data_IF_985068604082
#
_entry.id   IF_985068604082
#
_cell.length_a   1.000
_cell.length_b   1.000
_cell.length_c   1.000
_cell.angle_alpha   90.00
_cell.angle_beta   90.00
_cell.angle_gamma   90.00
#
_symmetry.space_group_name_H-M   'P 1'
#
loop_
_entity.id
_entity.type
_entity.pdbx_description
1 polymer ?
#
# COMPACT_ATOMS: atom_id res chain seq x y z
N UNK A 1 -7.93 41.26 -25.86
CA UNK A 1 -9.13 40.16 -25.36
C UNK A 1 -7.42 39.34 -24.21
N UNK A 2 -7.72 39.00 -22.91
CA UNK A 2 -6.83 38.33 -22.05
C UNK A 2 -5.79 37.65 -21.52
N UNK A 3 -4.48 38.96 -21.70
CA UNK A 3 -3.46 38.71 -21.08
C UNK A 3 -3.63 38.30 -19.57
N UNK A 4 -4.00 39.07 -18.45
CA UNK A 4 -4.63 39.15 -17.42
C UNK A 4 -5.45 37.57 -16.78
N UNK A 5 -6.12 37.51 -17.75
CA UNK A 5 -6.77 36.20 -17.86
C UNK A 5 -6.03 34.66 -17.97
N UNK A 6 -5.26 35.37 -18.94
CA UNK A 6 -4.48 34.09 -19.16
C UNK A 6 -3.76 33.64 -18.24
N UNK A 7 -2.86 34.96 -17.30
CA UNK A 7 -2.01 34.63 -15.91
C UNK A 7 -2.59 34.38 -15.43
N UNK A 8 -3.65 34.15 -14.78
CA UNK A 8 -4.64 33.79 -13.78
C UNK A 8 -4.59 32.30 -13.90
N UNK A 9 -5.32 31.96 -15.32
CA UNK A 9 -5.16 30.27 -15.39
C UNK A 9 -4.30 29.47 -15.02
N UNK A 10 -2.85 30.26 -15.71
CA UNK A 10 -1.43 29.80 -15.61
C UNK A 10 -0.95 29.29 -14.34
N UNK A 11 -1.19 30.25 -13.23
CA UNK A 11 -1.21 30.40 -12.02
C UNK A 11 -2.14 29.21 -11.33
N UNK A 12 -3.48 28.93 -11.74
CA UNK A 12 -4.00 28.14 -11.01
C UNK A 12 -3.90 26.64 -11.20
N UNK A 13 -3.47 26.74 -13.17
CA UNK A 13 -2.90 25.32 -13.34
C UNK A 13 -1.79 24.73 -12.64
N UNK A 14 -0.74 25.99 -12.32
CA UNK A 14 0.79 25.37 -11.44
C UNK A 14 0.22 24.90 -10.33
N UNK A 15 -0.64 25.51 -9.41
CA UNK A 15 -0.92 25.31 -7.86
C UNK A 15 -1.68 24.15 -7.92
N UNK A 16 -2.62 23.99 -9.08
CA UNK A 16 -3.04 23.10 -8.60
C UNK A 16 -2.33 21.84 -9.10
N UNK A 17 -1.70 21.28 -9.73
CA UNK A 17 -0.76 20.35 -10.39
C UNK A 17 0.70 20.60 -9.01
N UNK A 18 0.65 21.02 -8.54
CA UNK A 18 1.74 21.30 -6.91
C UNK A 18 0.93 20.61 -6.33
N UNK A 19 -0.31 20.77 -6.02
CA UNK A 19 -1.24 20.12 -4.85
C UNK A 19 -1.28 18.43 -5.51
N UNK A 20 -1.03 18.29 -6.68
CA UNK A 20 -1.23 16.58 -7.17
C UNK A 20 -0.27 16.10 -6.73
N UNK A 21 0.67 16.95 -7.11
CA UNK A 21 2.03 16.08 -6.91
C UNK A 21 2.36 15.86 -4.90
N UNK A 22 1.92 16.47 -4.51
CA UNK A 22 2.63 17.02 -3.15
C UNK A 22 1.33 15.66 -2.77
N UNK A 23 -0.02 15.45 -2.79
CA UNK A 23 -0.82 14.17 -2.78
C UNK A 23 -0.34 12.91 -2.94
N UNK A 24 -0.01 13.21 -4.31
CA UNK A 24 0.58 11.55 -4.84
C UNK A 24 1.86 11.32 -3.79
N UNK A 25 3.03 12.23 -3.40
CA UNK A 25 3.86 11.97 -2.60
C UNK A 25 3.63 11.36 -1.46
N UNK A 26 2.59 12.29 -0.76
CA UNK A 26 2.11 11.76 0.67
C UNK A 26 1.60 10.54 0.79
N UNK A 27 0.91 10.03 -0.27
CA UNK A 27 0.37 9.02 0.09
C UNK A 27 1.30 7.87 -0.74
N UNK A 28 2.55 7.84 -1.47
CA UNK A 28 3.33 7.28 -1.75
C UNK A 28 4.39 6.99 -0.52
N UNK A 29 4.22 7.70 0.73
CA UNK A 29 5.20 7.76 2.17
C UNK A 29 3.82 6.87 2.82
N UNK A 30 2.76 7.22 2.50
CA UNK A 30 2.37 6.37 3.48
C UNK A 30 2.01 4.96 3.23
N UNK A 31 1.98 4.72 2.33
CA UNK A 31 1.94 3.79 1.50
C UNK A 31 3.37 2.43 2.31
N UNK A 32 4.58 3.27 1.92
CA UNK A 32 5.86 2.41 2.40
C UNK A 32 5.16 2.51 3.97
N UNK A 33 5.07 3.27 4.87
CA UNK A 33 5.11 2.63 6.59
C UNK A 33 3.74 2.04 6.32
N UNK A 34 2.66 1.86 5.39
CA UNK A 34 2.00 0.20 5.58
C UNK A 34 2.40 -0.89 5.32
N UNK A 35 3.34 -0.84 4.08
CA UNK A 35 4.10 -2.06 3.61
C UNK A 35 5.00 -2.31 4.60
N UNK A 36 5.93 -1.99 5.77
CA UNK A 36 6.61 -1.84 6.29
C UNK A 36 5.84 -2.48 7.16
N UNK A 37 4.52 -2.15 8.33
CA UNK A 37 3.84 -2.76 9.02
C UNK A 37 3.08 -3.68 8.61
N UNK A 38 2.82 -4.11 7.69
CA UNK A 38 1.85 -5.00 7.21
C UNK A 38 3.03 -6.29 6.67
N UNK A 39 4.48 -5.82 6.15
CA UNK A 39 5.06 -7.07 5.89
C UNK A 39 5.67 -7.93 7.62
N UNK A 40 5.85 -6.83 8.35
CA UNK A 40 6.06 -7.40 9.55
C UNK A 40 4.96 -8.67 9.96
N UNK A 41 3.76 -7.87 10.15
CA UNK A 41 2.75 -8.82 10.00
C UNK A 41 2.47 -10.11 9.54
N UNK A 42 3.09 -9.92 8.19
CA UNK A 42 3.18 -11.08 7.60
C UNK A 42 3.75 -12.46 7.78
N UNK A 43 4.71 -11.82 8.25
CA UNK A 43 6.03 -12.69 9.32
C UNK A 43 5.55 -13.25 10.22
N UNK A 44 4.39 -12.75 10.88
CA UNK A 44 3.99 -12.79 12.10
C UNK A 44 3.16 -14.26 11.83
N UNK A 45 1.82 -13.89 10.73
CA UNK A 45 1.05 -15.11 10.26
C UNK A 45 1.88 -16.39 9.68
N UNK A 46 2.74 -16.50 8.79
CA UNK A 46 3.67 -17.49 8.59
C UNK A 46 3.98 -18.60 9.35
N UNK A 47 4.34 -17.70 10.36
CA UNK A 47 5.06 -18.34 11.80
C UNK A 47 3.81 -18.75 12.51
N UNK A 48 3.04 -17.86 12.76
CA UNK A 48 1.63 -18.56 13.14
C UNK A 48 0.59 -20.02 12.57
N UNK A 49 0.96 -20.14 11.20
CA UNK A 49 0.38 -21.42 10.88
C UNK A 49 1.11 -22.52 10.84
N UNK A 50 2.92 -22.08 10.95
CA UNK A 50 3.77 -23.04 11.57
C UNK A 50 3.46 -23.85 12.26
N UNK A 51 3.58 -22.77 12.88
CA UNK A 51 2.66 -23.44 14.66
C UNK A 51 1.77 -24.13 15.02
N UNK A 52 0.86 -23.65 14.27
CA UNK A 52 -0.52 -24.09 13.83
C UNK A 52 -0.43 -25.43 13.53
N UNK A 53 0.31 -26.26 12.36
CA UNK A 53 0.55 -27.15 11.56
C UNK A 53 1.37 -28.48 12.68
N UNK A 54 2.13 -27.70 13.39
CA UNK A 54 3.00 -28.01 14.05
C UNK A 54 2.10 -28.70 15.31
N UNK A 55 1.29 -28.29 15.75
CA UNK A 55 0.44 -28.56 16.76
C UNK A 55 -0.94 -29.57 16.25
N UNK A 56 -0.95 -29.52 15.18
CA UNK A 56 -1.98 -30.22 14.66
C UNK A 56 -1.71 -31.58 14.80
N UNK A 57 0.19 -31.79 14.03
CA UNK A 57 0.85 -32.72 13.86
C UNK A 57 0.73 -33.64 15.15
N UNK A 58 0.59 -32.54 16.55
CA UNK A 58 1.17 -33.24 17.56
C UNK A 58 -0.23 -33.27 18.58
N UNK A 59 -1.14 -33.65 18.01
CA UNK A 59 -2.80 -33.53 18.15
C UNK A 59 -3.24 -32.45 19.50
N UNK A 60 -2.47 -31.03 19.51
CA UNK A 60 -2.29 -29.92 20.56
C UNK A 60 -3.51 -28.88 19.66
N UNK A 61 -3.74 -29.20 18.34
CA UNK A 61 -4.61 -28.34 18.01
C UNK A 61 -5.83 -28.82 17.05
N UNK A 62 -6.37 -27.68 16.66
CA UNK A 62 -7.65 -28.82 16.00
C UNK A 62 -7.31 -27.86 14.65
N UNK A 63 -8.14 -28.64 13.64
CA UNK A 63 -8.24 -28.62 11.81
C UNK A 63 -8.86 -26.94 12.23
N UNK A 64 -9.73 -26.79 12.97
CA UNK A 64 -10.31 -25.12 13.31
C UNK A 64 -9.51 -24.08 13.24
N UNK A 65 -8.03 -24.43 14.23
CA UNK A 65 -7.41 -23.34 14.45
C UNK A 65 -6.27 -23.01 13.19
N UNK A 66 -6.00 -24.29 12.61
CA UNK A 66 -4.84 -24.47 11.03
C UNK A 66 -5.73 -23.47 10.37
N UNK A 67 -6.82 -23.74 10.14
CA UNK A 67 -8.03 -22.94 9.17
C UNK A 67 -8.05 -21.66 9.27
N UNK A 68 -7.96 -21.00 10.69
CA UNK A 68 -8.15 -19.84 11.11
C UNK A 68 -6.87 -19.05 10.93
N UNK A 69 -5.69 -19.32 11.28
CA UNK A 69 -4.59 -19.02 10.65
C UNK A 69 -3.74 -18.76 9.82
N UNK A 70 -4.49 -19.85 8.36
CA UNK A 70 -4.06 -19.93 6.87
C UNK A 70 -5.28 -18.78 6.41
N UNK A 71 -6.32 -18.17 7.18
CA UNK A 71 -7.38 -17.14 6.66
C UNK A 71 -6.45 -15.64 7.34
N UNK A 72 -6.01 -15.54 8.35
CA UNK A 72 -4.95 -14.77 8.98
C UNK A 72 -3.93 -14.31 7.77
N UNK A 73 -3.10 -15.75 7.03
CA UNK A 73 -1.96 -14.81 6.54
C UNK A 73 -2.18 -15.07 5.28
N UNK A 74 -3.23 -15.58 4.46
CA UNK A 74 -3.85 -14.59 3.12
C UNK A 74 -4.61 -13.68 3.17
N UNK A 75 -5.00 -13.04 4.33
CA UNK A 75 -5.50 -11.54 4.26
C UNK A 75 -4.26 -10.96 4.27
N UNK A 76 -3.02 -11.21 5.40
CA UNK A 76 -2.30 -10.23 5.43
C UNK A 76 -1.40 -10.04 4.12
N UNK A 77 -1.41 -11.42 3.10
CA UNK A 77 -0.64 -11.46 1.95
C UNK A 77 -1.41 -10.30 1.25
N UNK A 78 -3.04 -10.94 0.65
CA UNK A 78 -3.69 -10.13 0.24
C UNK A 78 -3.79 -8.45 0.80
N UNK A 79 -3.14 -7.96 1.86
CA UNK A 79 -3.29 -6.75 2.18
C UNK A 79 -1.92 -5.92 1.68
N UNK A 80 -0.90 -6.96 2.07
CA UNK A 80 0.55 -6.25 1.74
C UNK A 80 1.01 -6.24 -0.02
N UNK A 81 0.03 -7.08 -0.83
CA UNK A 81 0.27 -7.08 -2.10
C UNK A 81 -0.81 -5.76 -2.79
N UNK A 82 -1.60 -5.29 -1.73
CA UNK A 82 -2.34 -4.08 -2.55
C UNK A 82 -2.04 -2.72 -2.50
N UNK A 83 -1.28 -2.81 -0.74
CA UNK A 83 -0.62 -1.62 -0.30
C UNK A 83 1.06 -1.34 -1.65
N UNK A 84 1.23 -2.39 -1.75
CA UNK A 84 2.52 -2.41 -2.89
C UNK A 84 1.93 -1.70 -4.64
N UNK A 85 0.66 -2.51 -4.67
CA UNK A 85 -0.25 -1.89 -6.01
C UNK A 85 -0.19 -0.80 -5.82
N UNK A 86 -1.01 0.55 -4.82
CA UNK A 86 -1.51 1.78 -4.52
C UNK A 86 0.10 2.34 -4.77
N UNK A 87 0.90 1.92 -3.74
CA UNK A 87 1.92 2.71 -3.68
C UNK A 87 2.45 2.78 -5.04
N UNK A 88 2.53 2.03 -5.91
CA UNK A 88 2.86 2.13 -7.44
C UNK A 88 2.18 2.87 -8.21
N UNK A 89 1.21 2.76 -8.06
CA UNK A 89 0.09 3.85 -8.89
C UNK A 89 0.60 5.45 -8.82
N UNK A 90 0.76 5.16 -6.87
CA UNK A 90 1.65 6.53 -6.51
C UNK A 90 2.74 7.05 -7.10
N UNK A 91 3.82 5.86 -7.57
CA UNK A 91 5.13 5.84 -8.22
C UNK A 91 4.60 6.84 -9.46
N UNK A 92 3.66 6.28 -9.88
CA UNK A 92 3.56 6.47 -11.60
C UNK A 92 2.57 7.90 -11.42
N UNK A 93 2.05 8.21 -10.89
CA UNK A 93 1.51 9.68 -10.60
C UNK A 93 2.56 10.74 -10.57
N UNK A 94 3.31 10.11 -9.23
CA UNK A 94 4.66 11.61 -9.22
C UNK A 94 5.34 11.23 -10.62
N UNK A 95 5.70 10.58 -11.97
CA UNK A 95 6.46 10.48 -12.50
C UNK A 95 5.80 11.26 -13.86
N UNK A 96 4.13 11.12 -13.71
CA UNK A 96 3.58 11.18 -14.77
C UNK A 96 3.74 12.57 -14.81
N UNK A 97 3.59 13.82 -13.31
CA UNK A 97 3.36 14.71 -13.08
C UNK A 97 4.78 15.84 -13.20
N UNK A 98 5.65 15.02 -12.85
CA UNK A 98 7.32 15.17 -13.12
C UNK A 98 8.27 15.44 -14.83
N UNK A 99 6.84 15.09 -15.14
CA UNK A 99 7.75 14.27 -16.96
C UNK A 99 8.47 13.86 -17.03
N UNK A 100 9.19 13.05 -16.16
CA UNK A 100 10.06 11.84 -16.15
C UNK A 100 9.87 10.64 -16.99
N UNK A 101 8.77 10.39 -18.00
CA UNK A 101 8.40 9.50 -18.50
C UNK A 101 9.30 9.32 -19.88
#
# INVERSE_FOLDING_TARGET
INFKDSEYKYHYYKDLLTAELKAYYLDFLRYEKLIELESENFELTEENINISLNRLELGKASSLEVHQAQSEYLQSLTRLINYKYNQKLCEIGIKLLTAEL
#
